data_IF_810517272884
#
_entry.id   IF_810517272884
#
_cell.length_a   1.000
_cell.length_b   1.000
_cell.length_c   1.000
_cell.angle_alpha   90.00
_cell.angle_beta   90.00
_cell.angle_gamma   90.00
#
_symmetry.space_group_name_H-M   'P 1'
#
loop_
_entity.id
_entity.type
_entity.pdbx_description
1 polymer ?
#
# COMPACT_ATOMS: atom_id res chain seq x y z
N UNK A 1 -7.62 23.68 -18.58
CA UNK A 1 -8.36 22.30 -18.68
C UNK A 1 -9.52 21.69 -17.61
N UNK A 2 -10.71 21.87 -17.63
CA UNK A 2 -11.84 22.18 -16.63
C UNK A 2 -11.73 21.06 -16.28
N UNK A 3 -12.38 20.81 -14.63
CA UNK A 3 -12.48 19.61 -13.66
C UNK A 3 -13.83 18.44 -14.64
N UNK A 4 -14.45 19.14 -15.47
CA UNK A 4 -15.00 17.61 -16.02
C UNK A 4 -14.08 16.79 -17.13
N UNK A 5 -12.92 17.91 -17.35
CA UNK A 5 -12.07 16.79 -18.31
C UNK A 5 -11.41 15.55 -17.45
N UNK A 6 -11.20 15.57 -15.90
CA UNK A 6 -10.53 14.21 -15.46
C UNK A 6 -11.25 12.99 -14.89
N UNK A 7 -12.99 13.78 -15.02
CA UNK A 7 -13.97 12.82 -13.98
C UNK A 7 -13.95 11.44 -15.28
N UNK A 8 -13.41 11.02 -16.58
CA UNK A 8 -13.69 9.73 -17.23
C UNK A 8 -12.00 9.66 -17.88
N UNK A 9 -11.48 9.57 -17.11
CA UNK A 9 -9.64 8.86 -17.70
C UNK A 9 -9.62 7.86 -17.22
N UNK A 10 -9.14 6.67 -17.95
CA UNK A 10 -9.01 5.48 -17.96
C UNK A 10 -7.54 5.64 -16.34
N UNK A 11 -7.33 5.28 -15.21
CA UNK A 11 -7.41 4.63 -14.39
C UNK A 11 -5.94 4.11 -14.23
N UNK A 12 -4.74 3.90 -13.90
CA UNK A 12 -3.37 2.86 -13.34
C UNK A 12 -3.29 3.05 -12.11
N UNK A 13 -2.74 2.25 -11.65
CA UNK A 13 -2.38 1.79 -10.30
C UNK A 13 -1.13 0.96 -10.40
N UNK A 14 -0.01 2.32 -10.21
CA UNK A 14 1.17 1.51 -10.17
C UNK A 14 1.83 1.21 -9.06
N UNK A 15 2.17 -0.16 -8.82
CA UNK A 15 2.85 -0.34 -7.02
C UNK A 15 4.13 -0.95 -7.49
N UNK A 16 5.21 -0.22 -6.28
CA UNK A 16 6.27 -0.49 -5.99
C UNK A 16 6.06 -1.62 -4.92
N UNK A 17 6.89 -2.59 -5.54
CA UNK A 17 6.49 -4.16 -5.19
C UNK A 17 7.54 -4.19 -3.84
N UNK A 18 8.57 -3.94 -4.17
CA UNK A 18 9.54 -3.95 -2.53
C UNK A 18 9.34 -3.43 -1.81
N UNK A 19 9.14 -1.67 -2.23
CA UNK A 19 8.85 -0.83 -0.68
C UNK A 19 7.38 -1.14 -0.08
N UNK A 20 6.49 -1.80 -0.90
CA UNK A 20 5.16 -1.96 -0.16
C UNK A 20 5.40 -3.01 0.59
N UNK A 21 6.24 -4.25 -0.41
CA UNK A 21 6.58 -5.34 0.79
C UNK A 21 6.96 -5.34 2.01
N UNK A 22 8.23 -4.52 2.18
CA UNK A 22 8.90 -4.03 3.37
C UNK A 22 7.98 -3.79 4.05
N UNK A 23 7.37 -2.36 3.59
CA UNK A 23 6.23 -1.79 4.75
C UNK A 23 5.39 -2.40 5.52
N UNK A 24 4.64 -3.52 4.51
CA UNK A 24 4.22 -4.49 5.29
C UNK A 24 4.65 -5.29 6.21
N UNK A 25 5.97 -6.02 5.64
CA UNK A 25 6.79 -7.11 6.60
C UNK A 25 6.56 -6.09 8.14
N UNK A 26 7.61 -5.05 8.36
CA UNK A 26 7.72 -3.84 9.50
C UNK A 26 6.33 -3.49 10.01
N UNK A 27 5.12 -3.49 9.91
CA UNK A 27 4.09 -3.18 9.98
C UNK A 27 3.15 -4.71 11.25
N UNK A 28 3.55 -5.65 10.32
CA UNK A 28 3.04 -6.88 10.76
C UNK A 28 4.09 -7.92 11.87
N UNK A 29 3.85 -7.87 12.76
CA UNK A 29 4.71 -8.94 14.00
C UNK A 29 5.11 -10.49 12.90
N UNK A 30 5.82 -10.92 12.26
CA UNK A 30 6.33 -12.17 11.51
C UNK A 30 5.51 -13.52 12.50
N UNK A 31 5.41 -13.15 13.86
CA UNK A 31 4.82 -14.85 14.95
C UNK A 31 3.53 -14.79 14.29
N UNK A 32 2.41 -13.95 13.86
CA UNK A 32 1.48 -14.67 13.89
C UNK A 32 1.11 -14.32 12.16
N UNK A 33 1.69 -14.30 11.44
CA UNK A 33 1.74 -15.11 9.81
C UNK A 33 2.62 -15.74 9.42
N UNK A 34 2.78 -17.21 10.34
CA UNK A 34 4.30 -17.91 9.64
C UNK A 34 3.26 -19.53 9.41
N UNK A 35 2.65 -19.98 8.78
CA UNK A 35 2.58 -21.10 7.93
C UNK A 35 3.12 -22.24 9.32
N UNK A 36 2.23 -23.46 9.27
CA UNK A 36 2.53 -24.51 9.98
C UNK A 36 3.96 -25.27 9.21
N UNK A 37 4.18 -25.02 8.05
CA UNK A 37 5.55 -25.39 7.44
C UNK A 37 6.58 -24.67 7.67
N UNK A 38 6.57 -23.30 8.49
CA UNK A 38 7.59 -22.45 8.98
C UNK A 38 7.92 -21.34 7.92
N UNK A 39 7.13 -21.25 6.80
CA UNK A 39 6.91 -19.62 5.67
C UNK A 39 6.57 -18.44 6.46
N UNK A 40 7.18 -17.73 6.52
CA UNK A 40 6.84 -15.91 6.82
C UNK A 40 5.43 -15.46 5.64
N UNK A 41 4.54 -15.24 6.11
CA UNK A 41 3.69 -14.54 5.22
C UNK A 41 3.13 -13.22 5.77
N UNK A 42 3.95 -12.86 6.42
CA UNK A 42 2.85 -10.90 7.04
C UNK A 42 3.30 -10.19 5.83
N UNK A 43 4.56 -9.87 4.84
CA UNK A 43 5.07 -8.68 4.21
C UNK A 43 3.60 -9.57 3.30
N UNK A 44 3.08 -10.91 2.30
CA UNK A 44 2.61 -10.99 1.64
C UNK A 44 1.52 -10.28 2.19
N UNK A 45 0.52 -10.89 3.50
CA UNK A 45 -0.31 -10.54 3.89
C UNK A 45 -0.69 -8.71 3.80
N UNK A 46 -0.22 -8.28 4.12
CA UNK A 46 0.26 -6.93 4.52
C UNK A 46 -0.58 -6.06 3.00
N UNK A 47 0.56 -6.64 2.21
CA UNK A 47 0.42 -6.16 0.69
C UNK A 47 -0.83 -6.49 0.10
N UNK A 48 -1.47 -7.73 0.23
CA UNK A 48 -2.74 -7.70 -0.27
C UNK A 48 -4.00 -7.18 0.55
N UNK A 49 -3.26 -7.12 2.15
CA UNK A 49 -4.69 -5.81 2.35
C UNK A 49 -4.45 -4.56 1.94
N UNK A 50 -3.22 -4.07 1.72
CA UNK A 50 -3.16 -2.53 1.17
C UNK A 50 -3.73 -2.38 -0.38
N UNK A 51 -3.38 -3.99 -1.14
CA UNK A 51 -3.97 -3.96 -2.23
C UNK A 51 -5.27 -3.59 -2.92
N UNK A 52 -6.22 -4.55 -2.02
CA UNK A 52 -7.25 -4.51 -1.69
C UNK A 52 -7.80 -3.15 -0.96
N UNK A 53 -7.43 -2.78 -0.59
CA UNK A 53 -7.87 -1.01 0.03
C UNK A 53 -7.90 -0.25 -1.35
N UNK A 54 -6.58 -0.10 -1.58
CA UNK A 54 -6.03 0.78 -3.32
C UNK A 54 -7.13 0.04 -3.90
N UNK A 55 -7.36 -1.07 -5.01
CA UNK A 55 -8.12 -1.40 -5.64
C UNK A 55 -9.40 -1.10 -5.06
N UNK A 56 -10.34 -1.21 -4.04
CA UNK A 56 -11.30 -0.53 -3.89
C UNK A 56 -12.11 0.81 -3.77
N UNK A 57 -10.51 1.92 -3.44
CA UNK A 57 -10.64 2.94 -2.67
C UNK A 57 -10.60 3.87 -4.61
N UNK A 58 -9.60 3.43 -5.76
CA UNK A 58 -9.06 3.93 -6.54
C UNK A 58 -9.73 3.59 -7.62
N UNK A 59 -10.34 2.21 -7.71
CA UNK A 59 -11.26 1.66 -8.80
C UNK A 59 -10.69 1.74 -9.76
N UNK A 60 -9.15 1.18 -9.93
CA UNK A 60 -8.08 1.11 -10.92
C UNK A 60 -8.73 0.45 -12.70
N UNK A 61 -8.61 0.65 -13.83
CA UNK A 61 -8.89 -0.35 -14.81
C UNK A 61 -7.51 -0.96 -15.02
N UNK A 62 -6.31 -0.74 -14.57
CA UNK A 62 -5.16 -1.13 -14.89
C UNK A 62 -4.45 -1.21 -13.87
N UNK A 63 -3.40 -2.36 -13.76
CA UNK A 63 -3.01 -2.59 -12.46
C UNK A 63 -1.07 -3.09 -13.01
N UNK A 64 -0.43 -2.61 -12.64
CA UNK A 64 1.16 -3.19 -12.50
C UNK A 64 1.26 -2.57 -11.50
N UNK A 65 2.73 -4.34 -10.88
CA UNK A 65 3.61 -3.74 -9.99
C UNK A 65 5.04 -4.14 -10.95
N UNK A 66 5.70 -2.87 -10.22
CA UNK A 66 7.14 -3.47 -10.43
C UNK A 66 8.22 -3.38 -9.08
N UNK A 67 9.32 -4.54 -9.88
CA UNK A 67 9.80 -4.83 -8.70
C UNK A 67 11.04 -4.63 -8.86
N UNK A 68 12.08 -4.39 -7.86
CA UNK A 68 13.81 -5.02 -8.15
C UNK A 68 14.49 -5.96 -8.44
N UNK A 69 15.65 -6.50 -9.18
CA UNK A 69 16.09 -7.72 -9.63
C UNK A 69 17.75 -7.61 -8.72
N UNK A 70 17.48 -6.63 -7.34
CA UNK A 70 18.49 -6.97 -6.90
C UNK A 70 19.82 -5.87 -7.31
N UNK A 71 20.96 -6.08 -6.53
CA UNK A 71 21.82 -5.05 -6.97
C UNK A 71 22.53 -5.58 -8.72
N UNK A 72 23.65 -3.55 -8.84
CA UNK A 72 23.92 -4.02 -9.95
C UNK A 72 23.70 -2.79 -11.69
N UNK A 73 22.43 -2.49 -10.69
CA UNK A 73 21.79 -1.23 -11.73
C UNK A 73 23.09 -0.34 -12.48
N UNK A 74 22.56 0.53 -13.60
CA UNK A 74 23.39 1.41 -13.76
C UNK A 74 23.93 2.49 -12.68
N UNK A 75 23.59 3.16 -11.62
CA UNK A 75 23.59 3.73 -10.67
C UNK A 75 24.81 3.04 -9.26
N UNK A 76 24.83 1.43 -9.58
CA UNK A 76 25.59 1.26 -9.16
C UNK A 76 27.11 0.96 -9.66
N UNK A 77 26.64 0.92 -10.69
CA UNK A 77 28.21 0.87 -12.33
C UNK A 77 28.83 2.81 -11.69
N UNK A 78 27.87 3.78 -12.13
CA UNK A 78 28.61 5.09 -11.82
C UNK A 78 29.06 5.30 -10.27
N UNK A 79 27.84 5.08 -9.19
CA UNK A 79 28.41 4.78 -7.94
C UNK A 79 28.57 3.80 -6.93
N UNK A 80 29.80 2.98 -6.99
CA UNK A 80 29.61 1.85 -6.27
C UNK A 80 29.16 1.65 -4.69
N UNK A 81 29.47 2.89 -4.26
CA UNK A 81 28.66 3.08 -3.01
C UNK A 81 27.35 3.57 -2.72
N UNK A 82 26.55 3.47 -3.82
CA UNK A 82 25.56 3.56 -4.17
C UNK A 82 24.89 2.36 -3.02
N UNK A 83 23.45 2.80 -1.66
CA UNK A 83 22.72 2.00 -1.39
C UNK A 83 23.99 0.90 -0.32
N UNK A 84 24.94 1.03 -0.19
CA UNK A 84 25.65 0.25 0.43
C UNK A 84 25.93 -0.12 1.56
N UNK A 85 25.04 1.19 2.16
CA UNK A 85 24.75 1.10 3.80
C UNK A 85 23.42 0.57 4.28
N UNK A 86 22.83 -0.06 3.31
CA UNK A 86 21.64 -0.62 3.50
C UNK A 86 22.08 -2.11 4.18
N UNK A 87 21.12 -2.13 5.52
CA UNK A 87 21.13 -3.84 6.28
C UNK A 87 20.69 -4.37 5.42
N UNK A 88 21.39 -6.05 5.49
CA UNK A 88 20.88 -7.17 5.09
C UNK A 88 19.45 -7.19 5.62
N UNK A 89 18.85 -8.33 3.95
CA UNK A 89 17.51 -8.14 4.26
C UNK A 89 16.91 -9.27 5.19
N UNK A 90 16.02 -9.48 6.01
CA UNK A 90 16.16 -10.12 7.25
C UNK A 90 15.52 -11.53 6.59
N UNK A 91 15.83 -12.40 7.81
CA UNK A 91 15.69 -13.74 7.28
C UNK A 91 13.96 -14.01 6.40
N UNK A 92 13.40 -13.43 7.61
CA UNK A 92 11.56 -13.70 7.91
C UNK A 92 11.18 -13.31 6.46
N UNK A 93 12.51 -12.07 5.86
CA UNK A 93 11.56 -11.53 4.59
C UNK A 93 11.65 -12.29 3.16
N UNK A 94 12.87 -13.38 3.71
CA UNK A 94 13.37 -13.76 2.13
C UNK A 94 12.27 -14.78 2.05
N UNK A 95 11.95 -14.99 0.47
CA UNK A 95 11.13 -16.06 0.08
C UNK A 95 9.54 -15.11 0.00
N UNK A 96 9.47 -14.17 0.23
CA UNK A 96 7.99 -13.74 0.45
C UNK A 96 8.06 -12.47 -0.81
N UNK A 97 8.80 -12.15 -1.38
CA UNK A 97 8.43 -11.32 -2.51
C UNK A 97 8.44 -12.26 -3.61
N UNK A 98 8.61 -13.72 -4.06
CA UNK A 98 8.54 -14.69 -4.79
C UNK A 98 7.21 -14.64 -4.39
N UNK A 99 6.50 -15.28 -3.32
CA UNK A 99 5.48 -15.83 -3.10
C UNK A 99 4.36 -14.34 -3.42
N UNK A 100 5.02 -13.03 -3.41
CA UNK A 100 3.89 -12.49 -3.44
C UNK A 100 3.67 -12.26 -5.48
N UNK A 101 4.75 -12.28 -6.04
CA UNK A 101 4.33 -12.54 -7.56
C UNK A 101 3.73 -13.34 -7.79
N UNK A 102 3.99 -14.82 -7.15
CA UNK A 102 2.85 -15.54 -7.45
C UNK A 102 1.74 -15.11 -7.37
N UNK A 103 0.97 -14.71 -6.24
CA UNK A 103 -0.22 -14.39 -5.60
C UNK A 103 -0.61 -13.44 -6.91
N UNK A 104 0.58 -12.31 -7.23
CA UNK A 104 0.05 -11.14 -7.99
C UNK A 104 -0.38 -11.83 -9.68
N UNK A 105 0.44 -12.70 -9.83
CA UNK A 105 0.09 -13.37 -10.90
C UNK A 105 -0.82 -14.05 -11.45
N UNK A 106 -1.85 -14.47 -9.96
CA UNK A 106 -3.03 -15.33 -9.84
C UNK A 106 -4.35 -14.59 -9.95
N UNK A 107 -3.79 -13.25 -9.51
CA UNK A 107 -4.66 -11.91 -9.31
C UNK A 107 -5.30 -11.58 -10.73
N UNK A 108 -4.07 -11.91 -12.08
CA UNK A 108 -4.03 -11.67 -13.58
C UNK A 108 -3.46 -9.88 -13.34
N UNK A 109 -2.51 -9.36 -12.27
CA UNK A 109 -1.56 -8.58 -11.88
C UNK A 109 -0.31 -8.77 -12.59
N UNK A 110 0.29 -8.15 -14.00
CA UNK A 110 1.86 -8.07 -15.06
C UNK A 110 2.26 -7.51 -13.57
N UNK A 111 3.50 -8.46 -13.33
CA UNK A 111 4.59 -7.53 -12.86
C UNK A 111 6.06 -7.36 -13.73
N UNK A 112 6.45 -6.31 -13.49
CA UNK A 112 7.68 -5.84 -13.87
C UNK A 112 9.14 -5.80 -13.50
N UNK A 113 9.85 -5.93 -13.66
CA UNK A 113 11.65 -5.81 -13.53
C UNK A 113 12.85 -5.91 -14.46
N UNK A 114 14.20 -5.29 -14.28
CA UNK A 114 14.86 -4.82 -15.07
C UNK A 114 16.20 -5.38 -14.22
N UNK A 115 16.97 -6.00 -14.67
CA UNK A 115 18.63 -5.73 -13.99
C UNK A 115 19.10 -4.61 -14.12
N UNK A 116 19.21 -3.79 -15.09
CA UNK A 116 19.54 -2.45 -15.17
C UNK A 116 18.81 -1.26 -14.57
N UNK A 117 17.74 -1.34 -14.50
CA UNK A 117 17.00 -0.40 -14.01
C UNK A 117 16.44 -0.39 -12.66
N UNK A 118 16.05 0.36 -11.62
CA UNK A 118 15.72 0.18 -10.32
C UNK A 118 13.73 0.16 -10.95
N UNK A 119 13.10 -0.75 -9.61
CA UNK A 119 11.53 -0.68 -9.85
C UNK A 119 10.86 1.22 -9.92
N UNK A 120 11.68 2.22 -9.22
CA UNK A 120 11.26 3.25 -9.52
C UNK A 120 11.39 3.98 -10.94
N UNK A 121 12.74 3.37 -11.74
CA UNK A 121 12.96 3.45 -13.58
C UNK A 121 11.37 3.04 -14.41
N UNK A 122 11.40 2.08 -13.48
CA UNK A 122 10.22 1.29 -14.26
C UNK A 122 8.60 2.27 -14.21
N UNK A 123 8.51 2.38 -13.13
CA UNK A 123 6.67 2.75 -12.47
C UNK A 123 7.29 4.52 -13.27
N UNK A 124 8.44 5.31 -13.48
CA UNK A 124 8.55 6.25 -14.28
C UNK A 124 8.24 6.36 -15.20
N UNK A 125 8.66 5.54 -16.35
CA UNK A 125 8.30 4.92 -17.58
C UNK A 125 6.42 4.52 -18.02
N UNK A 126 6.66 3.98 -17.14
CA UNK A 126 4.67 3.49 -17.01
C UNK A 126 4.40 4.84 -16.41
N UNK A 127 4.53 5.55 -15.82
CA UNK A 127 3.91 6.67 -15.81
C UNK A 127 3.48 7.85 -16.52
N UNK A 128 4.77 7.91 -17.46
CA UNK A 128 4.95 8.60 -18.87
C UNK A 128 4.01 8.09 -19.79
N UNK A 129 4.36 6.62 -19.74
CA UNK A 129 3.06 5.94 -20.74
C UNK A 129 1.79 6.14 -20.46
N UNK A 130 1.55 6.39 -19.81
CA UNK A 130 0.00 6.87 -18.90
C UNK A 130 -0.61 7.57 -19.42
N UNK A 131 0.35 8.61 -19.23
CA UNK A 131 0.05 10.37 -19.74
C UNK A 131 -0.35 10.54 -20.88
N UNK A 132 0.49 10.35 -22.00
CA UNK A 132 0.84 9.83 -23.05
C UNK A 132 -0.09 8.77 -23.75
N UNK A 133 -0.65 8.06 -23.28
CA UNK A 133 -2.24 7.62 -23.48
C UNK A 133 -3.67 8.03 -22.82
N UNK A 134 -3.55 9.35 -22.17
CA UNK A 134 -4.44 10.27 -21.90
C UNK A 134 -4.93 9.65 -20.51
N UNK A 135 -4.21 8.43 -19.77
CA UNK A 135 -4.44 8.41 -18.55
C UNK A 135 -4.60 9.00 -17.63
N UNK A 136 -4.71 8.47 -16.10
CA UNK A 136 -4.56 8.80 -14.61
C UNK A 136 -3.94 8.23 -14.02
N UNK A 137 -2.69 8.55 -13.40
CA UNK A 137 -1.11 7.35 -12.72
C UNK A 137 -1.63 7.39 -11.54
N UNK A 138 -2.22 6.56 -10.49
CA UNK A 138 -1.78 6.38 -9.05
C UNK A 138 -0.52 5.77 -8.71
N UNK A 139 0.37 5.80 -8.30
CA UNK A 139 1.59 5.44 -7.44
C UNK A 139 1.62 5.02 -6.38
N UNK A 140 1.57 4.04 -5.76
CA UNK A 140 1.67 3.25 -3.95
C UNK A 140 3.08 3.32 -4.15
N UNK A 141 4.52 3.71 -3.38
CA UNK A 141 5.20 3.34 -2.60
C UNK A 141 5.20 4.22 -1.93
N UNK A 142 6.67 3.76 -0.78
CA UNK A 142 7.30 4.68 0.44
C UNK A 142 8.50 5.57 -0.07
N UNK A 143 8.77 5.39 -0.85
CA UNK A 143 9.93 6.08 -1.82
C UNK A 143 9.45 7.70 -2.00
N UNK A 144 9.89 8.47 -1.63
CA UNK A 144 9.79 9.92 -1.38
C UNK A 144 10.12 10.57 -3.38
N UNK A 145 11.39 9.56 -3.56
CA UNK A 145 11.75 10.40 -5.52
C UNK A 145 10.58 9.98 -5.90
N UNK A 146 10.03 9.33 -5.90
CA UNK A 146 8.69 9.02 -6.56
C UNK A 146 7.89 10.27 -6.70
N UNK A 147 7.72 11.63 -5.49
CA UNK A 147 7.64 12.52 -5.97
C UNK A 147 7.69 13.58 -6.84
N UNK A 148 8.83 13.46 -7.46
CA UNK A 148 9.22 14.12 -9.21
C UNK A 148 8.81 13.76 -9.99
N UNK A 149 7.83 12.31 -10.05
CA UNK A 149 6.84 11.80 -11.34
C UNK A 149 5.12 12.50 -10.71
N UNK A 150 5.03 13.53 -10.12
CA UNK A 150 3.69 14.09 -9.62
C UNK A 150 3.76 15.26 -10.77
N UNK A 151 2.52 15.28 -10.93
CA UNK A 151 2.06 15.75 -11.84
C UNK A 151 0.25 16.41 -12.22
N UNK A 152 -0.17 16.76 -13.07
CA UNK A 152 -2.23 17.00 -12.71
C UNK A 152 -2.66 15.38 -13.52
N UNK A 153 -1.66 14.37 -13.42
CA UNK A 153 -2.51 13.42 -13.91
C UNK A 153 -1.49 12.27 -13.30
N UNK A 154 -1.08 12.08 -12.51
CA UNK A 154 -0.11 11.28 -11.89
C UNK A 154 -0.14 11.89 -10.36
N UNK A 155 -0.54 10.97 -9.22
CA UNK A 155 -0.51 11.23 -7.80
C UNK A 155 0.10 10.27 -6.76
N UNK A 156 0.91 10.30 -6.36
CA UNK A 156 1.52 9.42 -5.39
C UNK A 156 0.71 8.99 -4.08
N UNK A 157 0.85 7.86 -3.90
CA UNK A 157 -0.36 7.53 -2.54
C UNK A 157 0.87 6.63 -2.07
N UNK A 158 1.43 7.37 -0.80
CA UNK A 158 2.09 7.22 0.35
C UNK A 158 2.29 6.70 1.54
N UNK A 159 2.08 6.16 1.83
CA UNK A 159 1.63 5.17 3.11
C UNK A 159 2.62 5.49 4.80
N UNK A 160 1.90 6.31 5.09
CA UNK A 160 2.51 7.17 6.39
C UNK A 160 2.00 5.73 7.65
N UNK A 161 1.20 5.08 7.72
CA UNK A 161 0.92 4.01 9.37
C UNK A 161 0.52 3.00 9.18
N UNK A 162 1.18 1.67 9.49
CA UNK A 162 0.95 0.63 8.97
C UNK A 162 0.50 0.21 7.42
N UNK A 163 -0.21 -0.53 7.26
CA UNK A 163 -0.70 -0.83 5.57
C UNK A 163 -2.00 -0.04 4.83
N UNK A 164 -2.53 0.80 5.86
CA UNK A 164 -3.77 1.23 5.65
C UNK A 164 -3.75 2.75 5.43
N UNK A 165 -2.77 3.22 5.82
CA UNK A 165 -3.30 4.82 5.98
C UNK A 165 -2.12 5.47 5.06
N UNK A 166 -2.71 6.04 4.03
CA UNK A 166 -1.96 6.90 2.57
C UNK A 166 -2.48 8.14 3.15
N UNK A 167 -1.05 8.93 2.67
CA UNK A 167 -1.42 10.19 1.88
C UNK A 167 -0.95 10.27 0.90
N UNK A 168 -2.02 11.04 0.16
CA UNK A 168 -2.25 11.91 -1.44
C UNK A 168 -1.43 12.79 -1.93
N UNK A 169 -0.77 12.48 -1.87
CA UNK A 169 0.58 13.90 -2.59
C UNK A 169 0.61 14.46 -4.40
N UNK A 170 -0.13 15.15 -4.09
CA UNK A 170 -0.78 16.25 -5.44
C UNK A 170 0.87 17.27 -5.38
N UNK A 171 0.58 18.12 -6.44
CA UNK A 171 1.78 19.29 -7.35
C UNK A 171 1.78 20.52 -6.08
N UNK A 172 0.43 20.22 -5.05
CA UNK A 172 0.38 21.35 -4.26
C UNK A 172 0.67 20.79 -3.08
N UNK A 173 0.29 19.77 -2.92
CA UNK A 173 0.68 18.72 -1.40
C UNK A 173 2.45 18.77 -1.30
N UNK A 174 2.95 18.49 -2.48
CA UNK A 174 4.17 18.27 -2.46
C UNK A 174 5.21 20.24 -2.27
N UNK A 175 4.48 21.00 -2.80
CA UNK A 175 4.42 22.16 -2.74
C UNK A 175 4.33 22.89 -1.04
N UNK A 176 3.37 22.28 -0.64
CA UNK A 176 2.81 23.18 0.68
C UNK A 176 3.99 22.33 2.05
N UNK A 177 4.94 20.87 1.60
CA UNK A 177 5.28 20.19 2.28
C UNK A 177 6.44 20.49 2.22
N UNK A 178 7.35 20.60 1.20
CA UNK A 178 8.81 20.97 0.98
C UNK A 178 8.62 21.79 0.07
N UNK A 179 7.95 23.09 -0.17
CA UNK A 179 8.01 24.15 -1.08
C UNK A 179 9.09 24.51 -2.15
N UNK A 180 8.96 23.06 -2.48
CA UNK A 180 9.58 23.07 -4.23
C UNK A 180 8.38 22.53 -5.07
N UNK A 181 8.06 22.66 -6.35
CA UNK A 181 7.57 21.75 -7.32
C UNK A 181 7.88 20.33 -7.75
N UNK A 182 6.94 19.44 -7.71
CA UNK A 182 7.86 17.61 -8.59
C UNK A 182 9.33 18.11 -8.76
N UNK A 183 9.16 18.75 -10.10
CA UNK A 183 10.17 18.68 -11.05
C UNK A 183 11.43 19.16 -10.49
N UNK A 184 11.00 20.25 -9.06
CA UNK A 184 12.56 20.59 -8.37
C UNK A 184 12.74 19.58 -7.77
N UNK A 185 11.86 18.68 -6.78
CA UNK A 185 12.20 17.79 -6.36
C UNK A 185 13.43 16.48 -6.00
N UNK A 186 13.92 16.53 -7.55
CA UNK A 186 15.37 15.71 -7.90
C UNK A 186 16.35 16.70 -7.13
N UNK A 187 16.19 18.01 -7.74
CA UNK A 187 17.16 19.27 -7.63
C UNK A 187 17.39 19.35 -6.67
N UNK A 188 16.41 19.35 -5.48
CA UNK A 188 16.71 19.58 -3.72
C UNK A 188 17.17 18.25 -2.99
N UNK A 189 17.03 17.06 -3.71
CA UNK A 189 17.44 15.89 -3.62
C UNK A 189 18.96 15.85 -3.67
N UNK A 190 19.32 15.89 -4.37
CA UNK A 190 20.90 16.13 -5.11
C UNK A 190 21.51 17.21 -4.19
N UNK A 191 21.15 18.49 -4.07
CA UNK A 191 21.66 18.95 -2.62
C UNK A 191 21.82 18.71 -1.63
N UNK A 192 20.24 18.23 -0.87
CA UNK A 192 20.47 17.72 0.64
C UNK A 192 21.22 16.74 0.77
N UNK A 193 21.54 15.59 0.05
CA UNK A 193 21.83 14.28 -0.34
C UNK A 193 20.68 13.43 0.28
N UNK A 194 21.22 12.39 0.11
CA UNK A 194 19.80 10.90 0.48
C UNK A 194 20.91 9.84 1.51
N UNK A 195 21.15 9.83 2.70
CA UNK A 195 21.74 9.06 3.94
C UNK A 195 21.08 7.34 3.33
N UNK A 196 19.81 7.19 2.93
CA UNK A 196 18.80 6.13 2.51
C UNK A 196 19.88 5.31 1.68
N UNK A 197 20.18 6.48 0.46
CA UNK A 197 20.97 6.09 -0.51
C UNK A 197 22.31 6.04 -0.63
N UNK A 198 22.95 6.46 0.54
CA UNK A 198 24.36 7.04 0.40
C UNK A 198 25.26 7.99 -0.26
N UNK A 199 24.31 8.73 -0.76
CA UNK A 199 24.20 10.07 -1.14
C UNK A 199 24.91 10.99 -0.28
N UNK A 200 25.84 11.85 -0.53
CA UNK A 200 26.31 13.07 0.75
C UNK A 200 25.73 14.02 -0.24
N UNK A 201 25.11 14.85 0.66
CA UNK A 201 24.59 15.90 0.28
C UNK A 201 25.78 17.82 0.38
N UNK A 202 25.60 18.66 0.45
CA UNK A 202 26.17 19.70 0.55
C UNK A 202 26.08 19.76 1.91
N UNK A 203 27.60 19.75 2.96
CA UNK A 203 27.61 20.17 4.20
C UNK A 203 26.74 21.58 4.83
N UNK A 204 25.61 21.31 6.05
CA UNK A 204 25.05 22.24 5.97
C UNK A 204 23.77 22.98 5.27
N UNK A 205 23.72 22.16 4.19
CA UNK A 205 22.13 22.38 3.14
C UNK A 205 21.83 21.19 3.92
N UNK A 206 20.23 21.52 4.04
CA UNK A 206 19.23 20.92 4.43
C UNK A 206 18.24 21.45 3.41
N UNK A 207 16.74 20.65 3.47
CA UNK A 207 15.44 20.65 3.01
C UNK A 207 15.12 22.13 2.69
N UNK A 208 15.58 23.25 3.60
CA UNK A 208 15.13 24.33 3.69
C UNK A 208 15.83 25.58 2.81
N UNK A 209 17.12 24.81 2.77
CA UNK A 209 18.09 25.66 2.22
C UNK A 209 18.03 25.46 1.06
N UNK A 210 17.94 24.15 0.58
CA UNK A 210 17.74 23.65 -1.31
C UNK A 210 16.45 24.19 -1.76
N UNK A 211 15.50 24.34 -1.02
CA UNK A 211 14.29 24.29 -0.98
C UNK A 211 14.05 26.52 -1.19
N UNK A 212 15.19 27.22 -0.25
CA UNK A 212 15.45 28.23 -0.68
C UNK A 212 15.84 28.73 -1.99
N UNK A 213 16.92 27.70 -2.22
CA UNK A 213 17.84 28.40 -3.38
C UNK A 213 16.61 27.95 -4.87
N UNK A 214 16.09 26.87 -4.52
CA UNK A 214 15.67 26.28 -5.81
C UNK A 214 14.68 27.32 -6.46
N UNK A 215 14.02 28.08 -5.21
CA UNK A 215 12.69 29.30 -5.40
C UNK A 215 13.44 30.62 -5.67
N UNK A 216 15.24 30.65 -5.63
CA UNK A 216 14.87 31.87 -6.01
C UNK A 216 15.66 32.33 -7.31
N UNK A 217 16.45 30.44 -7.47
CA UNK A 217 17.02 30.62 -8.66
C UNK A 217 16.29 29.85 -10.16
N UNK A 218 15.48 28.63 -9.48
CA UNK A 218 14.23 28.32 -10.39
C UNK A 218 14.86 26.44 -10.15
N UNK A 219 16.18 26.50 -10.95
CA UNK A 219 16.59 25.12 -11.35
C UNK A 219 18.29 24.60 -10.49
N UNK A 220 18.23 23.54 -10.43
CA UNK A 220 19.98 23.02 -9.73
C UNK A 220 20.99 23.69 -10.89
N UNK A 221 20.92 23.75 -12.07
CA UNK A 221 21.77 24.24 -12.99
C UNK A 221 21.89 25.62 -13.22
N UNK A 222 20.82 26.44 -12.62
CA UNK A 222 21.05 27.59 -12.42
C UNK A 222 21.45 28.14 -10.99
N UNK A 223 21.31 27.14 -10.13
CA UNK A 223 22.19 27.50 -8.66
C UNK A 223 23.80 27.28 -8.93
N UNK A 224 24.10 26.51 -9.95
CA UNK A 224 25.69 26.30 -10.14
C UNK A 224 26.00 27.30 -11.05
N UNK A 225 25.51 27.80 -11.89
CA UNK A 225 25.83 28.75 -12.67
C UNK A 225 25.91 30.03 -12.02
N UNK A 226 25.23 30.24 -11.07
CA UNK A 226 25.49 31.32 -9.59
C UNK A 226 26.11 31.33 -8.41
N UNK A 227 26.63 30.05 -8.22
CA UNK A 227 27.36 29.42 -7.15
C UNK A 227 28.30 30.16 -6.35
N UNK A 228 28.65 31.19 -7.32
CA UNK A 228 29.61 32.55 -6.92
C UNK A 228 29.34 33.34 -6.18
N UNK A 229 27.58 33.72 -6.43
CA UNK A 229 26.97 34.50 -5.65
C UNK A 229 26.09 33.86 -4.29
N UNK A 230 26.51 33.18 -4.26
CA UNK A 230 25.90 32.36 -3.14
C UNK A 230 27.14 32.31 -1.61
N UNK A 231 26.97 33.71 -0.65
CA UNK A 231 27.92 33.76 0.39
C UNK A 231 27.21 33.11 1.34
N UNK A 232 28.92 33.16 2.40
CA UNK A 232 28.68 32.95 3.59
C UNK A 232 29.30 30.94 3.59
N UNK A 233 29.29 30.11 4.80
CA UNK A 233 29.93 28.95 4.55
C UNK A 233 28.95 27.85 3.52
N UNK A 234 27.89 27.90 3.50
CA UNK A 234 27.05 27.35 2.81
C UNK A 234 27.36 27.34 0.98
N UNK A 235 27.62 28.51 0.85
CA UNK A 235 28.39 28.65 -0.52
C UNK A 235 29.23 28.22 -1.01
N UNK A 236 30.38 28.60 0.05
CA UNK A 236 31.90 27.94 0.02
C UNK A 236 32.10 26.33 0.06
N UNK A 237 30.78 25.74 0.48
CA UNK A 237 30.56 24.16 0.65
C UNK A 237 29.99 23.89 -0.32
N UNK A 238 29.10 24.35 -0.95
CA UNK A 238 28.38 24.10 -2.25
C UNK A 238 29.66 24.42 -3.72
N UNK A 239 30.68 25.25 -3.60
CA UNK A 239 31.54 25.16 -4.69
C UNK A 239 32.40 24.23 -4.38
N UNK A 240 32.68 23.18 -3.18
CA UNK A 240 33.24 22.22 -3.06
C UNK A 240 32.85 21.26 -2.70
N UNK A 241 31.55 20.97 -2.86
CA UNK A 241 31.31 19.46 -3.81
C UNK A 241 30.15 19.84 -4.79
N UNK A 242 30.34 20.62 -6.13
CA UNK A 242 30.05 20.25 -7.22
C UNK A 242 29.53 19.18 -7.63
N UNK A 243 31.19 18.55 -7.91
CA UNK A 243 30.83 16.82 -8.19
C UNK A 243 30.08 15.99 -7.47
N UNK A 244 29.89 15.98 -6.43
CA UNK A 244 28.93 15.38 -5.18
C UNK A 244 27.47 15.79 -5.45
N UNK A 245 27.37 16.73 -6.20
CA UNK A 245 25.86 17.87 -6.30
C UNK A 245 25.32 16.81 -7.82
N UNK A 246 26.19 17.31 -8.55
CA UNK A 246 26.02 16.81 -10.48
C UNK A 246 25.98 15.45 -10.22
N UNK A 247 26.64 14.26 -9.62
CA UNK A 247 26.85 13.02 -9.33
C UNK A 247 25.40 12.62 -8.69
N UNK A 248 24.51 13.43 -7.84
CA UNK A 248 23.06 13.33 -6.73
C UNK A 248 22.27 13.37 -7.55
N UNK A 249 22.32 14.23 -8.74
CA UNK A 249 21.05 14.62 -9.71
C UNK A 249 21.42 13.45 -10.34
N UNK A 250 22.24 13.39 -11.29
CA UNK A 250 22.34 12.19 -11.85
C UNK A 250 21.51 10.77 -11.40
N UNK A 251 22.23 10.50 -10.46
CA UNK A 251 21.61 9.22 -9.92
C UNK A 251 19.98 9.36 -9.02
N UNK A 252 19.44 10.91 -8.80
CA UNK A 252 18.11 10.72 -8.08
C UNK A 252 17.20 11.12 -9.22
N UNK A 253 17.42 11.78 -10.53
CA UNK A 253 16.80 11.32 -11.17
C UNK A 253 16.48 9.82 -12.00
N UNK A 254 14.84 9.53 -12.44
CA UNK A 254 14.42 8.65 -12.30
C UNK A 254 14.33 8.50 -14.04
N UNK A 255 14.99 7.54 -14.37
CA UNK A 255 14.72 6.92 -15.97
C UNK A 255 13.21 6.75 -16.62
N UNK A 256 12.92 7.68 -17.95
CA UNK A 256 11.31 7.69 -17.86
C UNK A 256 11.36 6.52 -19.44
N UNK A 257 12.31 6.19 -20.08
CA UNK A 257 11.85 5.45 -21.60
C UNK A 257 13.03 4.10 -21.32
N UNK A 258 12.54 3.45 -20.43
CA UNK A 258 12.82 2.00 -20.32
C UNK A 258 12.04 1.51 -21.24
N UNK A 259 13.01 0.58 -21.90
CA UNK A 259 12.60 -0.65 -22.98
C UNK A 259 11.51 -1.69 -22.16
N UNK A 260 10.75 -2.04 -22.18
CA UNK A 260 9.57 -2.39 -21.54
C UNK A 260 8.94 -3.61 -22.54
N UNK A 261 8.10 -4.85 -22.26
CA UNK A 261 7.79 -5.98 -22.80
C UNK A 261 6.27 -6.01 -22.23
N UNK A 262 5.57 -4.73 -22.03
CA UNK A 262 4.54 -4.75 -21.33
C UNK A 262 3.59 -3.60 -21.90
N UNK A 263 2.32 -3.90 -22.56
CA UNK A 263 1.29 -2.86 -22.84
C UNK A 263 0.35 -2.84 -21.37
N UNK A 264 -0.31 -1.58 -21.67
CA UNK A 264 -1.28 -1.31 -20.83
C UNK A 264 -2.60 -2.27 -21.04
N UNK A 265 -2.60 -3.28 -22.40
CA UNK A 265 -3.94 -3.76 -22.77
C UNK A 265 -3.78 -5.21 -21.38
N UNK A 266 -2.13 -5.63 -21.60
CA UNK A 266 -1.91 -6.63 -20.63
C UNK A 266 -2.05 -6.42 -19.18
N UNK A 267 -2.20 -5.33 -18.82
CA UNK A 267 -2.47 -5.29 -17.54
C UNK A 267 -4.00 -4.50 -17.06
N UNK A 268 -4.98 -4.76 -18.17
CA UNK A 268 -6.06 -4.65 -17.87
C UNK A 268 -6.69 -5.30 -17.02
N UNK A 269 -7.59 -5.16 -15.95
CA UNK A 269 -8.00 -5.80 -14.88
C UNK A 269 -9.00 -6.77 -15.49
N UNK A 270 -8.82 -7.95 -15.64
CA UNK A 270 -9.88 -8.95 -15.78
C UNK A 270 -10.28 -9.42 -14.50
N UNK A 271 -11.58 -10.66 -14.51
CA UNK A 271 -11.85 -12.13 -13.94
C UNK A 271 -10.81 -12.61 -13.91
N UNK A 272 -10.57 -12.87 -11.87
CA UNK A 272 -9.60 -13.81 -11.23
C UNK A 272 -10.07 -15.02 -11.19
N UNK A 273 -9.30 -15.51 -11.54
CA UNK A 273 -9.23 -17.41 -11.25
C UNK A 273 -9.16 -17.18 -9.66
N UNK A 274 -10.15 -17.71 -9.21
CA UNK A 274 -10.41 -17.85 -8.02
C UNK A 274 -10.32 -18.98 -7.61
N UNK A 275 -10.05 -20.08 -8.29
CA UNK A 275 -9.68 -21.65 -7.56
C UNK A 275 -8.06 -21.27 -7.47
N UNK A 276 -7.27 -20.76 -8.40
CA UNK A 276 -6.06 -20.48 -8.67
C UNK A 276 -5.45 -19.58 -6.92
N UNK A 277 -6.07 -18.67 -6.90
CA UNK A 277 -6.08 -17.75 -5.91
C UNK A 277 -6.62 -18.40 -4.88
N UNK A 278 -7.31 -19.12 -4.61
CA UNK A 278 -8.14 -19.82 -3.21
C UNK A 278 -6.91 -20.75 -3.23
N UNK A 279 -6.23 -21.44 -3.87
CA UNK A 279 -5.04 -22.89 -3.61
C UNK A 279 -3.79 -22.21 -2.89
N UNK A 280 -3.44 -21.33 -4.06
CA UNK A 280 -2.22 -20.51 -3.55
C UNK A 280 -2.45 -19.69 -1.55
N UNK A 281 -3.80 -19.21 -1.40
CA UNK A 281 -4.24 -18.86 0.21
C UNK A 281 -4.25 -20.08 0.75
N UNK A 282 -4.71 -21.16 0.51
CA UNK A 282 -4.63 -22.29 1.27
C UNK A 282 -2.89 -22.48 1.10
N UNK A 283 -2.47 -22.82 0.55
CA UNK A 283 -0.58 -22.69 1.07
C UNK A 283 -0.09 -22.07 1.78
N UNK A 284 -0.81 -20.88 1.64
CA UNK A 284 -0.31 -19.73 2.66
C UNK A 284 -0.77 -19.49 3.87
N UNK A 285 -1.81 -21.13 4.47
CA UNK A 285 -2.80 -20.69 5.92
C UNK A 285 -3.31 -18.89 5.77
N UNK A 286 -3.80 -18.62 4.85
CA UNK A 286 -4.63 -17.12 4.76
C UNK A 286 -6.28 -17.27 5.28
N UNK A 287 -6.52 -16.89 6.05
CA UNK A 287 -8.14 -17.32 6.60
C UNK A 287 -9.17 -16.32 5.68
N UNK A 288 -10.37 -16.39 6.58
CA UNK A 288 -11.75 -16.05 5.13
C UNK A 288 -11.61 -15.13 5.08
N UNK A 289 -10.61 -13.91 6.44
CA UNK A 289 -11.43 -12.10 6.13
C UNK A 289 -10.43 -11.70 4.51
N UNK A 290 -9.21 -12.39 4.86
CA UNK A 290 -8.35 -11.54 3.75
C UNK A 290 -8.93 -12.60 2.65
N UNK A 291 -9.04 -13.22 2.35
CA UNK A 291 -9.62 -13.93 1.28
C UNK A 291 -11.09 -13.14 0.78
N UNK A 292 -12.11 -12.73 1.50
CA UNK A 292 -13.20 -12.07 1.21
C UNK A 292 -13.09 -11.06 0.70
N UNK A 293 -11.99 -9.88 1.18
CA UNK A 293 -11.72 -8.32 0.63
C UNK A 293 -11.02 -8.73 -0.12
N UNK A 294 -10.15 -9.58 -0.50
CA UNK A 294 -9.25 -9.80 -2.09
C UNK A 294 -10.69 -9.88 -2.84
N UNK A 295 -11.48 -11.14 -2.99
CA UNK A 295 -12.13 -11.01 -3.98
C UNK A 295 -13.21 -9.90 -4.34
N UNK A 296 -13.68 -9.29 -2.97
CA UNK A 296 -14.27 -8.47 -3.28
C UNK A 296 -13.83 -6.94 -4.04
N UNK A 297 -13.02 -6.87 -3.57
CA UNK A 297 -12.00 -5.63 -4.43
C UNK A 297 -11.77 -5.96 -5.84
N UNK A 298 -11.54 -7.32 -6.08
CA UNK A 298 -11.04 -7.80 -7.38
C UNK A 298 -12.15 -8.07 -8.72
N UNK A 299 -13.61 -8.20 -7.59
CA UNK A 299 -15.09 -8.48 -8.22
C UNK A 299 -15.09 -7.64 -9.49
N UNK A 300 -14.87 -7.81 -10.58
CA UNK A 300 -15.38 -7.03 -11.83
C UNK A 300 -16.77 -6.41 -12.15
N UNK A 301 -17.13 -4.98 -11.38
CA UNK A 301 -18.80 -5.07 -11.92
C UNK A 301 -19.13 -5.59 -13.46
N UNK A 302 -19.57 -6.64 -13.56
CA UNK A 302 -20.51 -7.23 -14.59
C UNK A 302 -21.54 -5.56 -14.81
N UNK A 303 -21.91 -5.88 -15.90
CA UNK A 303 -22.70 -4.47 -16.07
C UNK A 303 -23.99 -5.10 -16.16
N UNK A 304 -24.19 -6.53 -15.38
CA UNK A 304 -25.54 -7.01 -15.27
C UNK A 304 -25.44 -6.32 -13.69
N UNK A 305 -26.81 -5.99 -14.27
CA UNK A 305 -27.80 -5.38 -12.54
C UNK A 305 -26.95 -6.26 -11.83
N UNK A 306 -26.90 -5.81 -10.72
CA UNK A 306 -26.58 -6.43 -9.71
C UNK A 306 -28.09 -7.22 -9.20
N UNK A 307 -28.07 -8.31 -9.31
CA UNK A 307 -29.77 -8.75 -8.78
C UNK A 307 -29.26 -8.53 -7.34
N UNK A 308 -30.20 -7.88 -6.99
CA UNK A 308 -30.28 -7.06 -5.30
C UNK A 308 -30.92 -8.02 -4.98
N UNK A 309 -29.45 -8.80 -4.07
CA UNK A 309 -30.00 -9.93 -3.06
C UNK A 309 -30.76 -9.03 -2.10
N UNK A 310 -31.90 -8.98 -2.09
CA UNK A 310 -32.62 -8.52 -1.21
C UNK A 310 -32.72 -9.43 0.11
N UNK A 311 -31.49 -9.29 0.94
CA UNK A 311 -31.47 -10.15 2.12
C UNK A 311 -32.52 -10.21 2.48
N UNK A 312 -33.04 -11.57 2.56
CA UNK A 312 -34.47 -11.53 3.29
C UNK A 312 -34.64 -10.92 4.58
N UNK A 313 -35.23 -9.96 4.75
CA UNK A 313 -35.79 -9.39 6.04
C UNK A 313 -35.32 -10.38 7.20
N UNK A 314 -34.24 -9.62 7.50
CA UNK A 314 -33.92 -10.79 9.24
C UNK A 314 -34.99 -10.33 10.17
N UNK A 315 -35.64 -10.77 10.76
CA UNK A 315 -36.55 -10.69 11.75
C UNK A 315 -35.88 -11.02 12.95
N UNK A 316 -34.22 -9.93 12.79
CA UNK A 316 -33.57 -9.49 14.37
C UNK A 316 -34.29 -9.37 15.32
N UNK A 317 -34.21 -10.08 16.31
CA UNK A 317 -34.47 -10.17 18.05
C UNK A 317 -33.88 -9.51 18.88
N UNK A 318 -34.15 -7.91 18.76
CA UNK A 318 -33.16 -6.88 19.62
C UNK A 318 -33.84 -7.47 21.16
N UNK A 319 -32.08 -7.96 21.91
CA UNK A 319 -33.06 -8.80 23.04
C UNK A 319 -32.13 -7.78 24.65
N UNK A 320 -33.40 -8.08 25.41
CA UNK A 320 -33.10 -6.65 26.65
C UNK A 320 -32.82 -7.83 27.49
N UNK A 321 -32.57 -6.92 29.14
CA UNK A 321 -32.16 -7.74 30.11
C UNK A 321 -33.05 -9.18 30.63
N UNK A 322 -32.41 -10.49 30.66
CA UNK A 322 -32.78 -11.57 30.79
C UNK A 322 -33.32 -12.05 29.52
N UNK A 323 -33.21 -11.24 28.08
CA UNK A 323 -33.81 -12.11 27.02
C UNK A 323 -32.36 -13.37 26.91
N UNK A 324 -31.58 -12.80 26.95
CA UNK A 324 -30.48 -13.54 26.31
C UNK A 324 -30.53 -15.11 26.69
N UNK A 325 -30.40 -15.10 27.94
CA UNK A 325 -30.31 -16.80 28.44
C UNK A 325 -31.59 -17.52 27.84
N UNK A 326 -33.22 -17.02 27.46
CA UNK A 326 -34.14 -17.62 27.60
C UNK A 326 -33.97 -17.83 25.87
N UNK A 327 -33.44 -16.58 25.10
CA UNK A 327 -32.70 -17.24 23.55
C UNK A 327 -32.07 -18.17 23.50
N UNK A 328 -31.47 -18.02 24.09
CA UNK A 328 -29.97 -19.48 24.41
C UNK A 328 -30.91 -21.06 24.57
N UNK A 329 -31.42 -20.52 25.38
CA UNK A 329 -32.60 -22.10 26.10
C UNK A 329 -33.15 -22.62 24.37
N UNK A 330 -33.86 -22.15 23.81
CA UNK A 330 -34.58 -22.06 23.16
C UNK A 330 -34.02 -22.46 21.49
N UNK A 331 -32.69 -21.99 21.26
CA UNK A 331 -31.96 -22.08 19.88
C UNK A 331 -30.36 -22.47 19.99
N UNK A 332 -29.70 -22.20 21.40
CA UNK A 332 -28.29 -22.32 21.63
C UNK A 332 -28.03 -23.35 21.35
N UNK A 333 -28.79 -24.46 21.52
CA UNK A 333 -28.60 -26.13 21.31
C UNK A 333 -29.39 -26.94 19.83
N UNK A 334 -29.20 -26.30 18.94
CA UNK A 334 -29.58 -27.01 17.93
C UNK A 334 -28.26 -27.40 17.20
N UNK A 335 -28.11 -28.22 16.77
CA UNK A 335 -27.31 -29.13 15.56
C UNK A 335 -27.03 -28.20 14.45
N UNK A 336 -25.59 -27.51 14.36
CA UNK A 336 -25.19 -27.04 13.08
C UNK A 336 -24.35 -25.34 13.41
N UNK A 337 -24.13 -25.04 12.74
CA UNK A 337 -22.96 -23.44 12.85
C UNK A 337 -23.37 -22.46 13.51
N UNK A 338 -23.50 -21.88 14.30
CA UNK A 338 -23.80 -20.26 14.62
C UNK A 338 -22.90 -19.36 14.29
N UNK A 339 -23.45 -18.51 13.54
CA UNK A 339 -22.51 -17.14 13.86
C UNK A 339 -22.60 -16.20 14.95
N UNK A 340 -21.63 -15.80 15.17
CA UNK A 340 -21.59 -14.63 16.31
C UNK A 340 -20.68 -13.65 15.90
N UNK A 341 -21.23 -12.72 15.88
CA UNK A 341 -20.32 -11.06 15.82
C UNK A 341 -20.39 -10.33 17.35
N UNK A 342 -19.10 -9.67 17.48
CA UNK A 342 -18.98 -8.84 18.72
C UNK A 342 -18.20 -7.59 18.77
N UNK A 343 -19.25 -6.73 18.67
CA UNK A 343 -18.62 -5.25 18.56
C UNK A 343 -18.24 -4.59 19.54
N UNK A 344 -17.15 -3.64 19.45
CA UNK A 344 -16.45 -3.60 20.55
C UNK A 344 -15.06 -2.30 20.04
N UNK A 345 -14.34 -1.61 20.96
CA UNK A 345 -13.68 -0.60 20.75
C UNK A 345 -12.37 -1.75 20.38
N UNK A 346 -11.48 -1.23 19.22
CA UNK A 346 -10.50 -2.17 18.91
C UNK A 346 -9.41 -2.14 19.62
N UNK A 347 -8.91 -2.81 21.06
CA UNK A 347 -7.68 -2.95 21.54
C UNK A 347 -7.42 -4.45 21.89
N UNK A 348 -6.41 -4.77 21.21
CA UNK A 348 -6.45 -6.58 21.53
C UNK A 348 -6.33 -7.09 22.71
N UNK A 349 -6.07 -6.22 23.90
CA UNK A 349 -5.83 -6.61 24.95
C UNK A 349 -6.54 -6.01 26.03
N UNK A 350 -7.13 -5.25 25.91
CA UNK A 350 -8.45 -4.52 26.70
C UNK A 350 -9.14 -3.42 26.23
N UNK A 351 -10.02 -4.49 24.94
CA UNK A 351 -11.22 -4.11 24.65
C UNK A 351 -12.64 -3.97 24.87
N UNK A 352 -13.32 -3.05 25.11
CA UNK A 352 -14.37 -2.90 25.95
C UNK A 352 -15.62 -3.63 24.78
N UNK A 353 -16.56 -4.67 25.21
CA UNK A 353 -16.91 -5.19 23.98
C UNK A 353 -18.54 -4.50 24.37
N UNK A 354 -19.12 -3.97 23.17
CA UNK A 354 -20.07 -2.98 23.26
C UNK A 354 -21.56 -3.68 23.15
N UNK A 355 -21.34 -4.81 22.06
CA UNK A 355 -22.39 -5.67 21.44
C UNK A 355 -21.91 -6.52 21.28
N UNK A 356 -23.00 -8.08 21.22
CA UNK A 356 -22.75 -9.21 20.49
C UNK A 356 -24.39 -9.62 19.71
N UNK A 357 -23.88 -10.50 18.74
CA UNK A 357 -25.12 -10.96 17.93
C UNK A 357 -24.87 -12.42 17.70
N UNK A 358 -25.86 -12.97 17.52
CA UNK A 358 -25.53 -14.57 17.27
C UNK A 358 -27.01 -15.03 16.29
N UNK A 359 -26.45 -15.77 15.48
CA UNK A 359 -27.38 -16.34 14.84
C UNK A 359 -27.31 -17.92 15.19
N UNK A 360 -28.52 -18.62 14.87
CA UNK A 360 -29.25 -19.81 14.70
C UNK A 360 -28.87 -20.47 13.51
N UNK A 361 -28.34 -21.85 13.36
CA UNK A 361 -28.89 -22.82 12.63
C UNK A 361 -30.09 -23.10 11.81
N UNK A 362 -31.11 -22.38 12.41
CA UNK A 362 -32.35 -21.77 11.51
C UNK A 362 -32.58 -21.24 11.22
N UNK A 363 -31.63 -19.85 11.43
CA UNK A 363 -31.84 -18.31 10.97
C UNK A 363 -32.32 -17.77 12.28
N UNK A 364 -32.62 -17.94 13.46
CA UNK A 364 -33.23 -16.82 14.12
C UNK A 364 -31.72 -16.17 14.81
N UNK A 365 -32.15 -14.93 14.94
CA UNK A 365 -31.22 -13.77 15.46
C UNK A 365 -31.00 -13.21 16.65
N UNK A 366 -30.49 -12.36 17.08
CA UNK A 366 -30.37 -11.96 18.40
C UNK A 366 -28.99 -10.89 18.60
N UNK A 367 -29.47 -10.05 19.14
CA UNK A 367 -28.68 -8.64 19.24
C UNK A 367 -28.64 -7.75 20.65
N UNK A 368 -27.58 -8.09 21.75
CA UNK A 368 -27.59 -7.35 22.72
C UNK A 368 -26.67 -6.47 22.86
N UNK A 369 -26.65 -5.54 23.59
CA UNK A 369 -25.75 -4.58 24.19
C UNK A 369 -25.14 -5.14 25.38
N UNK A 370 -23.86 -4.99 25.96
CA UNK A 370 -23.49 -5.56 27.12
C UNK A 370 -23.85 -4.45 28.16
N UNK A 371 -24.57 -3.47 28.04
CA UNK A 371 -25.10 -2.62 29.23
C UNK A 371 -26.27 -3.15 29.75
N UNK A 372 -26.84 -3.93 28.89
CA UNK A 372 -28.37 -4.34 29.07
C UNK A 372 -28.03 -5.89 29.36
N UNK A 373 -26.98 -6.53 29.98
CA UNK A 373 -26.66 -7.91 30.42
C UNK A 373 -27.12 -7.79 31.85
N UNK A 374 -27.55 -8.75 32.34
CA UNK A 374 -27.76 -9.62 33.70
C UNK A 374 -26.37 -10.46 33.66
N UNK A 375 -26.56 -10.88 35.25
CA UNK A 375 -25.12 -12.39 35.55
C UNK A 375 -25.80 -13.29 35.17
N UNK A 376 -26.84 -13.64 34.57
CA UNK A 376 -27.59 -14.96 33.81
C UNK A 376 -27.41 -14.86 32.77
N UNK A 377 -27.27 -13.49 32.06
CA UNK A 377 -27.44 -13.21 30.63
C UNK A 377 -25.87 -13.47 30.50
N UNK A 378 -24.36 -13.32 31.06
CA UNK A 378 -23.29 -13.14 31.00
C UNK A 378 -22.64 -14.86 31.19
N UNK A 379 -23.51 -15.39 32.06
CA UNK A 379 -23.24 -16.75 31.86
C UNK A 379 -23.12 -18.00 30.91
N UNK A 380 -24.76 -17.43 30.55
CA UNK A 380 -25.10 -17.85 29.20
C UNK A 380 -24.61 -18.05 28.05
N UNK A 381 -23.75 -16.39 28.02
CA UNK A 381 -23.19 -16.48 26.50
C UNK A 381 -21.64 -16.89 26.79
N UNK A 382 -21.11 -16.88 28.09
CA UNK A 382 -20.18 -17.80 28.48
C UNK A 382 -20.18 -18.90 28.14
N UNK A 383 -21.42 -19.67 28.70
CA UNK A 383 -21.12 -20.91 28.15
C UNK A 383 -21.04 -21.20 26.63
N UNK A 384 -21.81 -20.89 25.61
CA UNK A 384 -21.88 -21.11 24.72
C UNK A 384 -20.49 -21.11 23.94
N UNK A 385 -19.67 -19.89 24.28
CA UNK A 385 -18.25 -19.96 24.07
C UNK A 385 -17.27 -20.93 23.81
N UNK A 386 -17.85 -21.66 25.20
CA UNK A 386 -16.88 -22.93 25.50
C UNK A 386 -17.36 -23.80 25.17
N UNK A 387 -18.49 -24.21 24.48
CA UNK A 387 -19.15 -25.27 23.67
C UNK A 387 -19.07 -25.74 22.32
N UNK A 388 -18.80 -24.45 21.91
CA UNK A 388 -18.53 -24.55 20.40
C UNK A 388 -17.89 -23.79 19.66
N UNK A 389 -17.00 -23.09 20.34
CA UNK A 389 -15.69 -22.74 19.09
C UNK A 389 -15.02 -23.78 19.43
N UNK A 390 -14.12 -24.40 18.01
CA UNK A 390 -13.44 -25.64 17.96
C UNK A 390 -11.59 -24.99 18.78
#
# INVERSE_FOLDING_TARGET
MTVEDTANRPVVLLLDGHSIAFRAFYALPPEGFTTSGGQHTNAVYGFLSMLSHLVTEEKPDYIVAAFDEGSGTFRHQEYPAYKAQRAETPAEFIGQVELLREVLHALGIPTVSSREYEADDLIATLSLTAKNEGMQSFICTGDRDSFQLIDDVTTVLYPTKGVSTLVRYTPEKVKERYNVTPAQYPDMAALRGDPSDNLPGVPKVGEKTAAKWLNQYGSLEAILENKDNIKGKVGENLRSHIEDVERNAYLTKMVRNVEMDLSFADAARSAVDEDSVNALFDKLEFGTRLRERVFKAFALSSGAETSSFTAPELAVTVAHMGDVASWLQNYGRQEGTYGVVVAGTESILAGDVDAVAIASPAGQQMVCTTTELNPDDEVALGAVSYTHLP
#
